data_IF_010310734166
#
_entry.id   IF_010310734166
#
_cell.length_a   1.000
_cell.length_b   1.000
_cell.length_c   1.000
_cell.angle_alpha   90.00
_cell.angle_beta   90.00
_cell.angle_gamma   90.00
#
_symmetry.space_group_name_H-M   'P 1'
#
loop_
_entity.id
_entity.type
_entity.pdbx_description
1 polymer ?
#
# COMPACT_ATOMS: atom_id res chain seq x y z
N UNK A 1 -14.12 35.07 11.45
CA UNK A 1 -13.25 34.22 12.83
C UNK A 1 -11.36 34.20 11.88
N UNK A 2 -10.81 34.98 12.00
CA UNK A 2 -9.79 35.03 11.64
C UNK A 2 -8.27 33.78 11.97
N UNK A 3 -7.72 33.03 10.73
CA UNK A 3 -6.82 32.11 10.44
C UNK A 3 -5.87 32.59 11.78
N UNK A 4 -5.62 31.65 12.69
CA UNK A 4 -4.25 31.85 13.52
C UNK A 4 -3.20 32.00 12.66
N UNK A 5 -2.02 32.72 12.82
CA UNK A 5 -1.38 33.32 12.05
C UNK A 5 -0.57 31.95 11.59
N UNK A 6 -0.79 30.91 10.70
CA UNK A 6 0.30 30.39 10.65
C UNK A 6 1.48 30.26 10.84
N UNK A 7 2.15 29.43 11.80
CA UNK A 7 3.75 29.39 11.69
C UNK A 7 4.45 29.29 10.47
N UNK A 8 5.47 30.12 9.92
CA UNK A 8 5.82 30.33 8.47
C UNK A 8 6.32 29.07 8.41
N UNK A 9 5.97 28.41 6.91
CA UNK A 9 6.55 27.59 6.54
C UNK A 9 7.97 27.66 5.85
N UNK A 10 9.33 26.75 6.36
CA UNK A 10 10.04 27.05 5.27
C UNK A 10 9.85 27.13 3.94
N UNK A 11 10.20 27.87 3.46
CA UNK A 11 9.35 28.22 2.24
C UNK A 11 10.27 27.66 0.76
N UNK A 12 10.00 26.19 0.23
CA UNK A 12 10.36 26.07 -0.65
C UNK A 12 10.20 27.37 -1.57
N UNK A 13 9.13 28.18 -1.52
CA UNK A 13 8.73 29.03 -2.54
C UNK A 13 9.97 30.17 -2.77
N UNK A 14 10.80 30.26 -2.14
CA UNK A 14 11.97 31.25 -2.09
C UNK A 14 12.99 30.67 -2.89
N UNK A 15 13.23 31.35 -3.97
CA UNK A 15 14.13 31.23 -4.74
C UNK A 15 15.34 30.23 -5.56
N UNK A 16 14.88 28.97 -4.79
CA UNK A 16 15.81 27.98 -5.64
C UNK A 16 14.95 26.91 -6.51
N UNK A 17 15.57 27.10 -7.63
CA UNK A 17 15.01 26.46 -8.98
C UNK A 17 15.40 24.89 -8.95
N UNK A 18 15.90 24.00 -7.08
CA UNK A 18 16.83 22.90 -6.45
C UNK A 18 15.64 21.80 -7.55
N UNK A 19 14.52 21.85 -8.25
CA UNK A 19 13.70 20.11 -8.86
C UNK A 19 12.87 20.93 -9.70
N UNK A 20 13.07 22.07 -10.30
CA UNK A 20 12.19 21.97 -11.69
C UNK A 20 10.63 21.67 -11.62
N UNK A 21 10.44 21.73 -10.26
CA UNK A 21 8.77 21.66 -10.44
C UNK A 21 7.80 23.02 -10.64
N UNK A 22 6.83 23.27 -11.01
CA UNK A 22 5.97 24.25 -11.37
C UNK A 22 5.42 25.01 -10.09
N UNK A 23 5.66 26.08 -9.75
CA UNK A 23 4.90 27.00 -8.88
C UNK A 23 3.20 26.29 -8.28
N UNK A 24 2.52 25.85 -9.27
CA UNK A 24 1.13 25.02 -8.93
C UNK A 24 1.15 23.73 -8.13
N UNK A 25 2.17 23.22 -8.82
CA UNK A 25 2.56 21.67 -7.89
C UNK A 25 2.74 21.59 -6.95
N UNK A 26 3.92 23.01 -6.75
CA UNK A 26 4.35 23.41 -5.37
C UNK A 26 3.41 23.70 -4.21
N UNK A 27 2.45 24.76 -4.69
CA UNK A 27 1.08 25.21 -3.54
C UNK A 27 0.32 23.59 -3.74
N UNK A 28 0.11 22.90 -4.81
CA UNK A 28 -0.96 21.81 -4.45
C UNK A 28 -0.23 20.85 -3.71
N UNK A 29 0.98 20.87 -3.50
CA UNK A 29 1.93 19.68 -2.78
C UNK A 29 1.74 20.49 -0.90
N UNK A 30 1.92 21.82 -0.67
CA UNK A 30 1.64 22.34 0.26
C UNK A 30 0.01 22.53 0.68
N UNK A 31 -0.98 22.70 -0.01
CA UNK A 31 -2.47 22.65 0.52
C UNK A 31 -2.67 20.75 1.40
N UNK A 32 -2.01 19.95 0.27
CA UNK A 32 -2.36 18.72 0.26
C UNK A 32 -1.79 17.85 1.58
N UNK A 33 -0.05 18.65 1.89
CA UNK A 33 0.46 18.20 2.86
C UNK A 33 -0.50 18.68 4.51
N UNK A 34 -1.13 20.08 4.14
CA UNK A 34 -2.07 20.21 5.44
C UNK A 34 -3.27 19.90 5.49
N UNK A 35 -3.67 19.08 4.43
CA UNK A 35 -4.78 18.15 4.48
C UNK A 35 -4.74 17.01 5.14
N UNK A 36 -3.77 16.17 4.27
CA UNK A 36 -3.28 14.80 5.15
C UNK A 36 -2.93 15.25 6.48
N UNK A 37 -2.41 15.97 7.15
CA UNK A 37 -1.94 16.28 8.74
C UNK A 37 -3.35 16.53 9.30
N UNK A 38 -4.27 17.13 9.12
CA UNK A 38 -6.17 17.64 9.58
C UNK A 38 -5.72 19.17 10.08
N UNK A 39 -4.96 20.00 9.60
CA UNK A 39 -5.00 21.26 9.70
C UNK A 39 -5.64 21.96 9.26
N UNK A 40 -6.28 21.42 7.59
CA UNK A 40 -7.53 21.69 6.74
C UNK A 40 -8.44 20.31 6.90
N UNK A 41 -9.77 20.85 7.54
CA UNK A 41 -10.53 19.60 7.63
C UNK A 41 -11.23 19.34 6.81
N UNK A 42 -11.96 18.05 6.49
CA UNK A 42 -13.18 17.92 5.81
C UNK A 42 -13.93 19.08 5.93
N UNK A 43 -14.80 20.03 5.14
CA UNK A 43 -15.86 20.44 4.98
C UNK A 43 -15.66 22.13 5.30
N UNK A 44 -14.42 22.16 6.09
CA UNK A 44 -13.57 23.54 5.89
C UNK A 44 -13.46 24.30 4.55
N UNK A 45 -14.05 25.33 4.55
CA UNK A 45 -13.83 26.65 3.32
C UNK A 45 -12.26 26.93 3.23
N UNK A 46 -11.74 26.71 1.81
CA UNK A 46 -10.73 27.51 1.93
C UNK A 46 -10.43 29.00 1.59
N UNK A 47 -9.32 29.70 1.64
CA UNK A 47 -9.37 30.79 1.18
C UNK A 47 -9.42 31.31 -0.68
N UNK A 48 -10.14 32.47 -0.74
CA UNK A 48 -10.66 32.59 -2.14
C UNK A 48 -8.86 32.34 -3.10
N UNK A 49 -8.88 31.95 -4.51
CA UNK A 49 -8.15 32.10 -5.59
C UNK A 49 -7.57 33.85 -5.09
N UNK A 50 -8.10 34.41 -5.02
CA UNK A 50 -7.91 35.88 -4.72
C UNK A 50 -6.40 36.00 -3.01
N UNK A 51 -7.35 35.99 -2.46
CA UNK A 51 -6.70 35.90 -1.08
C UNK A 51 -5.54 35.14 -0.74
N UNK A 52 -5.96 33.45 -1.20
CA UNK A 52 -4.42 32.86 -1.51
C UNK A 52 -3.39 33.24 -2.40
N UNK A 53 -3.85 33.95 -3.35
CA UNK A 53 -2.74 34.32 -4.62
C UNK A 53 -2.10 35.39 -3.42
N UNK A 54 -2.46 36.55 -2.94
CA UNK A 54 -1.95 37.67 -1.98
C UNK A 54 -1.13 37.11 -0.98
N UNK A 55 -1.52 35.58 -0.03
CA UNK A 55 -1.02 35.37 0.99
C UNK A 55 0.57 34.33 0.19
N UNK A 56 0.51 33.87 -0.68
CA UNK A 56 1.42 33.54 -1.22
C UNK A 56 2.32 34.24 -2.24
N UNK A 57 1.63 35.24 -2.64
CA UNK A 57 2.55 36.06 -4.18
C UNK A 57 2.57 35.52 -5.22
N UNK A 58 1.70 35.12 -5.40
CA UNK A 58 1.24 33.75 -6.50
C UNK A 58 0.43 34.64 -7.85
N UNK A 59 0.39 34.25 -9.08
CA UNK A 59 -0.19 34.60 -9.78
C UNK A 59 -1.91 34.12 -9.98
N UNK A 60 -2.98 34.29 -9.83
CA UNK A 60 -4.71 33.87 -9.62
C UNK A 60 -4.46 32.66 -10.60
N UNK A 61 -3.93 32.59 -11.71
CA UNK A 61 -3.87 31.25 -12.53
C UNK A 61 -2.85 30.14 -12.00
N UNK A 62 -2.02 30.03 -11.26
CA UNK A 62 -0.95 29.69 -10.16
C UNK A 62 -1.88 28.72 -9.26
N UNK A 63 -3.13 29.64 -8.59
CA UNK A 63 -3.86 29.10 -7.42
C UNK A 63 -4.76 28.15 -8.14
N UNK A 64 -5.43 28.93 -8.90
CA UNK A 64 -6.48 28.06 -9.77
C UNK A 64 -6.15 26.65 -10.80
N UNK A 65 -5.17 26.60 -11.10
CA UNK A 65 -4.08 24.90 -11.20
C UNK A 65 -3.81 24.11 -10.06
N UNK A 66 -3.62 24.76 -9.18
CA UNK A 66 -3.31 23.93 -7.66
C UNK A 66 -4.31 23.71 -7.12
N UNK A 67 -5.49 24.23 -7.40
CA UNK A 67 -6.81 23.70 -6.32
C UNK A 67 -7.27 23.05 -7.62
N UNK A 68 -7.01 23.05 -9.28
CA UNK A 68 -7.58 21.96 -9.95
C UNK A 68 -7.10 20.63 -10.08
N UNK A 69 -5.81 20.52 -9.60
CA UNK A 69 -5.06 19.54 -9.08
C UNK A 69 -5.52 18.47 -8.21
N UNK A 70 -6.07 19.63 -6.69
CA UNK A 70 -6.64 18.87 -5.87
C UNK A 70 -7.92 18.46 -5.61
N UNK A 71 -8.54 19.25 -6.83
CA UNK A 71 -10.04 18.76 -7.17
C UNK A 71 -10.32 17.35 -7.85
N UNK A 72 -9.08 17.18 -8.47
CA UNK A 72 -8.90 16.21 -9.07
C UNK A 72 -8.48 14.80 -8.83
N UNK A 73 -7.84 14.97 -7.97
CA UNK A 73 -7.27 14.29 -6.28
C UNK A 73 -8.84 13.71 -5.42
N UNK A 74 -9.87 14.59 -6.13
CA UNK A 74 -10.78 14.16 -4.86
C UNK A 74 -10.57 14.96 -3.42
N UNK A 75 -9.68 15.82 -3.29
CA UNK A 75 -9.26 16.22 -1.86
C UNK A 75 -9.56 17.68 -1.68
N UNK A 76 -9.74 18.22 -3.27
CA UNK A 76 -11.42 19.68 -2.97
C UNK A 76 -12.72 19.08 -3.70
N UNK A 77 -13.39 20.36 -2.98
CA UNK A 77 -14.88 20.24 -4.10
C UNK A 77 -15.27 21.53 -4.11
N UNK A 78 -15.43 22.18 -5.00
CA UNK A 78 -15.89 23.52 -5.84
C UNK A 78 -17.26 23.67 -5.77
N UNK A 79 -18.13 24.41 -4.88
CA UNK A 79 -19.45 24.87 -4.58
C UNK A 79 -19.48 26.11 -5.50
N UNK A 80 -20.67 26.13 -6.64
CA UNK A 80 -21.16 27.42 -7.10
C UNK A 80 -21.05 28.34 -6.43
N UNK A 81 -20.87 29.86 -6.38
CA UNK A 81 -21.09 30.68 -5.43
C UNK A 81 -20.91 30.70 -3.77
N UNK A 82 -20.16 29.46 -3.63
CA UNK A 82 -20.18 29.13 -1.78
C UNK A 82 -18.58 28.89 -1.66
N UNK A 83 -17.40 28.67 -2.77
CA UNK A 83 -16.12 28.70 -2.80
C UNK A 83 -15.66 27.28 -2.83
N UNK A 84 -14.08 27.20 -2.33
CA UNK A 84 -13.95 25.93 -2.46
C UNK A 84 -13.52 25.08 -0.90
N UNK A 85 -14.20 24.02 -1.09
CA UNK A 85 -14.04 23.16 0.27
C UNK A 85 -13.35 21.95 0.44
N UNK A 86 -12.19 21.75 1.28
CA UNK A 86 -11.56 20.39 1.70
C UNK A 86 -12.90 19.36 1.94
N UNK A 87 -13.05 18.24 0.69
CA UNK A 87 -14.12 17.43 0.77
C UNK A 87 -13.09 16.14 1.54
N UNK A 88 -11.93 15.76 1.29
CA UNK A 88 -11.47 14.36 1.81
C UNK A 88 -10.16 14.70 2.60
N UNK A 89 -9.58 13.76 3.28
CA UNK A 89 -8.37 13.66 3.79
C UNK A 89 -7.78 13.15 2.73
N UNK A 90 -6.73 13.03 2.15
CA UNK A 90 -5.29 12.37 1.55
C UNK A 90 -5.03 10.83 2.44
N UNK A 91 -6.17 9.62 1.80
CA UNK A 91 -6.21 8.23 2.99
C UNK A 91 -5.78 7.57 1.83
N UNK A 92 -4.37 6.97 1.62
CA UNK A 92 -4.05 5.90 1.36
C UNK A 92 -5.24 4.54 1.00
N UNK A 93 -5.42 4.08 -0.06
CA UNK A 93 -6.77 3.52 -0.11
C UNK A 93 -7.85 3.79 1.01
N UNK A 94 -8.43 4.65 0.82
CA UNK A 94 -10.35 5.40 1.44
C UNK A 94 -11.35 4.34 1.30
N UNK A 95 -11.28 3.42 0.23
CA UNK A 95 -12.08 2.33 0.72
C UNK A 95 -12.11 1.32 1.54
N UNK A 96 -13.16 1.20 2.47
CA UNK A 96 -12.90 0.12 3.42
C UNK A 96 -13.24 -1.48 3.08
N UNK A 97 -13.49 -1.69 2.27
CA UNK A 97 -13.60 -2.91 1.56
C UNK A 97 -12.14 -3.33 0.74
N UNK A 98 -11.75 -1.92 0.36
CA UNK A 98 -10.20 -2.85 -0.12
C UNK A 98 -9.30 -2.58 0.91
N UNK A 99 -9.49 -2.24 2.38
CA UNK A 99 -8.64 -2.03 3.13
C UNK A 99 -8.88 -3.28 3.97
N UNK A 100 -10.28 -4.12 4.07
CA UNK A 100 -10.00 -5.45 4.74
C UNK A 100 -9.41 -6.61 3.56
N UNK A 101 -10.12 -6.09 2.19
CA UNK A 101 -9.27 -6.91 1.51
C UNK A 101 -8.18 -6.92 1.32
N UNK A 102 -7.04 -6.19 1.76
CA UNK A 102 -5.80 -6.17 1.84
C UNK A 102 -5.27 -6.58 3.14
N UNK A 103 -5.76 -6.79 4.52
CA UNK A 103 -5.49 -6.77 5.87
C UNK A 103 -6.12 -8.56 6.04
N UNK A 104 -6.80 -8.72 5.92
CA UNK A 104 -8.35 -9.92 6.06
C UNK A 104 -7.30 -11.03 5.09
N UNK A 105 -6.74 -12.03 5.65
CA UNK A 105 -6.72 -12.89 4.90
C UNK A 105 -7.95 -14.12 4.13
N UNK A 106 -9.03 -13.59 4.78
CA UNK A 106 -10.22 -14.08 4.77
C UNK A 106 -11.37 -13.33 4.00
N UNK A 107 -11.05 -12.01 3.31
CA UNK A 107 -11.80 -11.14 2.92
C UNK A 107 -12.31 -11.88 1.70
N UNK A 108 -13.55 -11.76 0.98
CA UNK A 108 -14.09 -12.28 -0.23
C UNK A 108 -14.19 -11.46 -1.42
N UNK A 109 -14.08 -10.35 -1.43
CA UNK A 109 -14.38 -9.49 -1.86
C UNK A 109 -13.19 -8.77 -3.21
N UNK A 110 -12.31 -9.88 -3.43
CA UNK A 110 -11.26 -10.09 -4.57
C UNK A 110 -11.49 -10.85 -5.83
N UNK A 111 -11.16 -10.30 -6.72
CA UNK A 111 -10.96 -11.50 -7.94
C UNK A 111 -9.77 -11.40 -7.84
N UNK A 112 -9.49 -12.76 -8.44
CA UNK A 112 -8.10 -13.44 -8.72
C UNK A 112 -7.74 -13.52 -10.24
N UNK A 113 -6.81 -12.87 -10.67
CA UNK A 113 -6.84 -12.98 -12.33
C UNK A 113 -5.30 -13.92 -11.92
N UNK A 114 -5.05 -15.23 -12.68
CA UNK A 114 -4.25 -16.25 -12.25
C UNK A 114 -3.61 -16.06 -13.84
N UNK A 115 -2.35 -15.25 -13.79
CA UNK A 115 -1.74 -15.50 -14.99
C UNK A 115 -0.50 -16.28 -15.16
N UNK A 116 0.14 -17.37 -14.09
CA UNK A 116 0.96 -18.46 -14.41
C UNK A 116 0.54 -19.39 -13.34
N UNK A 117 0.60 -20.74 -13.23
CA UNK A 117 0.66 -21.74 -12.55
C UNK A 117 1.91 -22.85 -12.67
N UNK A 118 2.88 -23.22 -12.21
CA UNK A 118 3.99 -24.38 -12.06
C UNK A 118 3.95 -24.92 -10.91
N UNK A 119 4.10 -26.47 -11.17
CA UNK A 119 4.12 -27.36 -10.11
C UNK A 119 5.63 -27.64 -10.00
N UNK A 120 6.13 -28.73 -9.00
CA UNK A 120 7.17 -29.07 -9.07
C UNK A 120 8.46 -28.23 -9.06
N UNK A 121 8.40 -27.23 -8.81
CA UNK A 121 9.14 -26.11 -8.52
C UNK A 121 10.18 -26.17 -7.33
N UNK A 122 11.73 -25.77 -8.04
CA UNK A 122 12.25 -25.63 -6.22
C UNK A 122 11.92 -24.25 -5.99
N UNK A 123 12.25 -23.79 -4.75
CA UNK A 123 12.30 -22.68 -3.68
C UNK A 123 13.66 -21.42 -4.58
N UNK A 124 13.51 -20.06 -4.63
CA UNK A 124 14.10 -19.58 -5.63
C UNK A 124 14.96 -19.31 -4.64
N UNK A 125 16.50 -18.79 -4.20
CA UNK A 125 17.64 -18.73 -3.13
C UNK A 125 17.02 -17.73 -2.38
N UNK A 126 16.76 -15.99 -3.25
CA UNK A 126 16.28 -15.28 -2.37
C UNK A 126 15.07 -15.07 -1.71
N UNK A 127 14.45 -16.26 -1.62
CA UNK A 127 13.02 -16.46 -0.66
C UNK A 127 13.72 -17.45 0.22
N UNK A 128 14.42 -18.38 -0.42
CA UNK A 128 15.13 -19.37 0.96
C UNK A 128 15.63 -18.59 1.63
N UNK A 129 16.93 -17.91 1.34
CA UNK A 129 17.63 -17.38 2.41
C UNK A 129 18.91 -18.06 3.38
N UNK A 130 18.97 -19.39 2.91
CA UNK A 130 19.49 -20.38 3.85
C UNK A 130 18.96 -21.30 4.51
N UNK A 131 17.60 -20.78 4.48
CA UNK A 131 16.39 -21.34 5.61
C UNK A 131 16.21 -23.14 4.86
N UNK A 132 15.57 -23.72 6.14
CA UNK A 132 15.43 -24.82 5.58
C UNK A 132 14.07 -25.27 4.72
N UNK A 133 13.87 -26.17 3.54
CA UNK A 133 12.91 -26.22 2.78
C UNK A 133 12.21 -27.78 2.46
N UNK A 134 11.29 -27.56 1.86
CA UNK A 134 10.53 -28.55 1.16
C UNK A 134 11.45 -28.62 -0.24
N UNK A 135 11.04 -30.36 -1.00
CA UNK A 135 11.72 -30.86 -1.82
C UNK A 135 11.65 -30.05 -3.50
N UNK A 136 9.97 -29.38 -3.25
CA UNK A 136 9.61 -29.05 -4.24
C UNK A 136 8.19 -28.15 -3.47
N UNK A 137 7.63 -26.78 -4.84
CA UNK A 137 6.98 -26.50 -4.08
C UNK A 137 6.00 -26.21 -5.78
N UNK A 138 4.67 -25.67 -5.41
CA UNK A 138 3.54 -24.74 -6.49
C UNK A 138 3.91 -23.70 -6.45
N UNK A 139 3.98 -23.00 -7.63
CA UNK A 139 4.17 -21.45 -7.74
C UNK A 139 3.03 -21.23 -9.02
N UNK A 140 2.57 -20.01 -8.40
CA UNK A 140 1.10 -19.27 -8.83
C UNK A 140 1.83 -17.62 -8.81
N UNK A 141 1.38 -17.46 -9.73
CA UNK A 141 1.50 -15.81 -10.38
C UNK A 141 -0.11 -15.21 -10.62
N UNK A 142 -0.58 -14.30 -9.69
CA UNK A 142 -1.79 -13.91 -10.10
C UNK A 142 -1.62 -12.60 -9.60
N UNK A 143 -3.12 -11.72 -10.15
CA UNK A 143 -3.52 -10.32 -9.86
C UNK A 143 -4.62 -9.98 -8.90
N UNK A 144 -4.53 -9.65 -7.88
CA UNK A 144 -5.75 -9.21 -7.10
C UNK A 144 -6.19 -7.80 -7.41
N UNK A 145 -7.88 -8.15 -7.79
CA UNK A 145 -8.52 -6.83 -8.72
C UNK A 145 -9.46 -7.10 -7.19
N UNK A 146 -10.20 -5.32 -7.18
CA UNK A 146 -11.04 -4.77 -6.37
C UNK A 146 -11.72 -3.86 -7.54
N UNK A 147 -12.98 -4.01 -7.43
CA UNK A 147 -13.81 -2.79 -8.13
C UNK A 147 -13.26 -2.82 -9.63
N UNK A 148 -12.78 -3.55 -10.37
CA UNK A 148 -12.26 -3.70 -11.60
C UNK A 148 -10.54 -3.38 -12.00
N UNK A 149 -10.21 -2.53 -10.85
CA UNK A 149 -8.83 -2.12 -10.47
C UNK A 149 -7.91 -2.68 -9.86
N UNK A 150 -6.84 -3.53 -10.69
CA UNK A 150 -5.97 -4.12 -9.90
C UNK A 150 -4.65 -3.76 -9.04
N UNK A 151 -4.69 -4.41 -7.42
CA UNK A 151 -4.44 -3.55 -6.43
C UNK A 151 -3.08 -4.06 -5.97
N UNK A 152 -2.70 -5.79 -6.32
CA UNK A 152 -1.50 -6.43 -5.96
C UNK A 152 -0.96 -6.99 -7.00
N UNK A 153 0.03 -7.24 -7.69
CA UNK A 153 0.55 -8.83 -8.20
C UNK A 153 1.26 -9.60 -7.03
N UNK A 154 0.98 -10.87 -7.54
CA UNK A 154 1.12 -11.44 -6.38
C UNK A 154 2.38 -12.93 -6.66
N UNK A 155 3.02 -13.03 -6.39
CA UNK A 155 4.40 -14.72 -6.78
C UNK A 155 4.53 -15.02 -5.71
N UNK A 156 3.69 -16.51 -5.47
CA UNK A 156 3.67 -17.41 -3.59
C UNK A 156 4.21 -18.80 -4.70
N UNK A 157 4.40 -19.29 -3.37
CA UNK A 157 5.23 -20.79 -3.71
C UNK A 157 5.27 -21.38 -2.61
N UNK A 158 4.04 -22.69 -2.79
CA UNK A 158 4.03 -23.31 -1.06
C UNK A 158 4.12 -24.91 -1.84
N UNK A 159 4.85 -25.59 -0.60
CA UNK A 159 5.41 -26.55 -0.66
C UNK A 159 4.49 -27.72 -1.16
N UNK A 160 4.71 -28.37 -2.30
CA UNK A 160 3.61 -29.27 -3.14
C UNK A 160 2.84 -30.35 -2.22
N UNK A 161 3.49 -30.43 -0.67
CA UNK A 161 2.97 -31.12 0.06
C UNK A 161 2.06 -30.66 0.60
N UNK A 162 1.70 -29.41 1.36
CA UNK A 162 1.20 -28.55 1.96
C UNK A 162 -0.10 -28.33 0.42
N UNK A 163 0.24 -27.40 -0.36
CA UNK A 163 -0.49 -27.05 -1.07
C UNK A 163 -1.87 -28.52 -1.75
N UNK A 164 -1.12 -30.13 -1.47
CA UNK A 164 -1.99 -30.77 -1.97
C UNK A 164 -3.02 -30.90 -1.24
N UNK A 165 -2.73 -30.59 0.21
CA UNK A 165 -4.17 -30.00 1.44
C UNK A 165 -5.28 -29.19 0.84
N UNK A 166 -5.16 -28.51 -0.17
CA UNK A 166 -6.00 -27.41 -0.58
C UNK A 166 -7.32 -28.17 -1.30
N UNK A 167 -8.33 -27.51 -1.27
CA UNK A 167 -9.62 -28.07 -2.44
C UNK A 167 -9.00 -27.75 -3.42
N UNK A 168 -9.02 -28.59 -5.00
CA UNK A 168 -8.93 -28.18 -6.19
C UNK A 168 -9.10 -26.75 -6.48
N UNK A 169 -8.48 -26.16 -7.32
CA UNK A 169 -8.62 -24.85 -7.43
C UNK A 169 -9.31 -23.41 -6.86
N UNK A 170 -9.10 -23.53 -5.49
CA UNK A 170 -8.95 -22.78 -4.71
C UNK A 170 -8.08 -21.44 -4.39
N UNK A 171 -7.49 -21.24 -5.15
CA UNK A 171 -6.78 -20.60 -5.39
C UNK A 171 -7.17 -19.50 -6.30
N UNK A 172 -7.79 -20.18 -6.78
CA UNK A 172 -8.81 -18.90 -8.18
C UNK A 172 -10.18 -18.34 -6.84
N UNK A 173 -10.04 -18.44 -5.98
CA UNK A 173 -11.19 -17.87 -5.01
C UNK A 173 -10.77 -17.32 -3.59
N UNK A 174 -9.78 -17.97 -3.06
CA UNK A 174 -9.17 -17.50 -1.81
C UNK A 174 -7.65 -17.14 -1.91
N UNK A 175 -7.14 -16.34 -0.91
CA UNK A 175 -5.63 -16.10 -0.33
C UNK A 175 -5.38 -17.38 -0.23
N UNK A 176 -3.89 -17.61 -0.97
CA UNK A 176 -3.23 -18.66 0.07
C UNK A 176 -2.98 -19.08 1.45
N UNK A 177 -3.00 -17.41 1.95
CA UNK A 177 -2.56 -17.42 3.57
C UNK A 177 -4.01 -18.16 4.28
N UNK A 178 -5.16 -18.05 3.68
CA UNK A 178 -6.22 -18.57 4.28
C UNK A 178 -6.91 -19.96 3.91
N UNK A 179 -6.32 -20.60 2.75
CA UNK A 179 -5.77 -21.55 2.79
C UNK A 179 -5.22 -22.52 3.50
N UNK A 180 -4.09 -21.74 3.66
CA UNK A 180 -2.89 -22.45 5.16
C UNK A 180 -3.99 -22.59 5.78
N UNK A 181 -4.18 -21.75 6.36
CA UNK A 181 -4.97 -21.03 7.84
C UNK A 181 -6.16 -22.02 7.88
N UNK A 182 -7.20 -22.95 6.65
CA UNK A 182 -8.05 -23.66 6.86
C UNK A 182 -7.61 -25.08 7.25
N UNK A 183 -6.73 -25.34 5.98
CA UNK A 183 -6.23 -26.63 5.83
C UNK A 183 -4.86 -27.36 6.33
N UNK A 184 -3.86 -26.01 6.66
CA UNK A 184 -2.79 -26.29 7.45
C UNK A 184 -2.22 -25.69 8.93
N UNK A 185 -2.74 -25.31 9.35
CA UNK A 185 -2.81 -24.22 10.27
C UNK A 185 -1.76 -24.79 11.57
N UNK A 186 -2.32 -26.00 12.07
CA UNK A 186 -1.65 -27.11 13.32
C UNK A 186 -0.31 -27.47 12.58
N UNK A 187 -0.04 -26.92 11.26
CA UNK A 187 1.40 -27.51 10.85
C UNK A 187 2.25 -26.22 10.49
N UNK A 188 1.80 -24.91 11.43
CA UNK A 188 2.27 -24.00 10.74
C UNK A 188 2.96 -22.93 12.28
N UNK A 189 4.26 -22.08 12.18
CA UNK A 189 4.54 -22.32 13.63
C UNK A 189 5.06 -20.36 13.49
N UNK A 190 6.04 -20.42 12.41
CA UNK A 190 6.54 -18.68 12.38
C UNK A 190 6.11 -18.37 11.19
N UNK A 191 5.39 -16.88 11.11
CA UNK A 191 5.21 -16.26 9.84
C UNK A 191 6.20 -14.80 10.24
N UNK A 192 7.04 -14.78 8.66
CA UNK A 192 8.36 -13.75 8.74
C UNK A 192 8.04 -12.72 7.59
N UNK A 193 7.54 -11.66 7.78
CA UNK A 193 7.29 -10.73 7.07
C UNK A 193 8.33 -9.40 6.50
N UNK A 194 8.53 -8.91 5.51
CA UNK A 194 9.68 -7.82 5.45
C UNK A 194 8.60 -6.70 4.30
N UNK A 195 8.11 -5.35 4.20
CA UNK A 195 7.95 -4.88 4.06
C UNK A 195 8.43 -3.52 3.45
N UNK A 196 8.85 -3.29 2.21
CA UNK A 196 9.52 -1.87 1.93
C UNK A 196 8.52 -1.01 0.86
N UNK A 197 9.34 -0.23 -0.08
CA UNK A 197 8.37 0.47 -1.01
C UNK A 197 9.79 0.98 -2.30
N UNK A 198 9.18 0.43 -3.09
CA UNK A 198 10.02 0.93 -4.24
C UNK A 198 9.22 1.48 -5.99
N UNK A 199 9.75 1.96 -6.60
CA UNK A 199 8.61 2.77 -7.55
C UNK A 199 8.57 1.42 -8.19
N UNK A 200 7.37 1.53 -9.22
CA UNK A 200 7.36 0.70 -10.29
C UNK A 200 7.95 0.80 -11.50
N UNK A 201 8.45 -0.15 -11.79
CA UNK A 201 8.87 -0.53 -13.35
C UNK A 201 7.85 -0.74 -14.41
N UNK A 202 8.77 -1.05 -15.46
CA UNK A 202 7.36 -1.09 -16.69
C UNK A 202 6.68 -2.29 -16.91
N UNK A 203 6.87 -3.24 -16.14
CA UNK A 203 6.22 -4.66 -15.90
C UNK A 203 5.25 -4.26 -14.75
N UNK A 204 5.29 -4.28 -13.44
CA UNK A 204 4.45 -3.55 -12.36
C UNK A 204 3.34 -2.81 -13.31
N UNK A 205 3.95 -1.52 -13.38
CA UNK A 205 3.09 -0.89 -14.36
C UNK A 205 1.92 -1.09 -15.00
N UNK A 206 2.52 -2.04 -15.91
CA UNK A 206 1.78 -3.06 -16.76
C UNK A 206 0.71 -3.38 -16.25
N UNK A 207 1.13 -4.18 -14.98
CA UNK A 207 0.03 -5.40 -14.33
C UNK A 207 -0.56 -4.83 -13.09
N UNK A 208 0.01 -3.66 -13.03
CA UNK A 208 -1.02 -2.93 -11.85
C UNK A 208 -2.25 -1.74 -13.01
N UNK A 209 -2.32 -1.71 -13.81
CA UNK A 209 -2.14 -0.63 -14.31
C UNK A 209 -2.43 0.74 -13.85
N UNK A 210 -1.25 1.04 -13.79
CA UNK A 210 -0.52 2.34 -13.18
C UNK A 210 0.86 3.35 -13.60
N UNK A 211 0.87 3.99 -13.46
CA UNK A 211 2.06 4.92 -13.89
C UNK A 211 3.59 4.59 -13.31
N UNK A 212 4.80 4.54 -14.24
CA UNK A 212 5.90 4.57 -14.16
C UNK A 212 5.88 4.96 -12.81
N UNK A 213 6.95 4.19 -12.01
CA UNK A 213 7.01 4.98 -10.84
C UNK A 213 6.41 5.18 -9.63
N UNK A 214 4.69 4.89 -9.72
CA UNK A 214 4.00 4.97 -9.23
C UNK A 214 4.75 4.32 -7.73
N UNK A 215 4.50 4.67 -6.55
CA UNK A 215 5.11 3.77 -5.64
C UNK A 215 4.50 2.54 -5.13
N UNK A 216 4.87 1.56 -5.14
CA UNK A 216 4.90 -0.03 -4.98
C UNK A 216 5.12 0.19 -3.65
N UNK A 217 4.04 -0.52 -2.52
CA UNK A 217 4.27 -1.35 -1.19
C UNK A 217 4.59 -3.12 -1.74
N UNK A 218 6.10 -3.24 -1.67
CA UNK A 218 6.41 -4.29 -2.04
C UNK A 218 7.15 -5.42 -0.59
N UNK A 219 6.10 -6.50 -0.44
CA UNK A 219 6.13 -7.59 0.82
C UNK A 219 6.70 -8.62 0.76
N UNK A 220 8.00 -9.39 1.30
CA UNK A 220 8.21 -10.29 0.97
C UNK A 220 7.47 -11.20 2.10
N UNK A 221 7.09 -12.31 2.13
CA UNK A 221 6.54 -13.51 3.24
C UNK A 221 6.66 -14.18 3.24
N UNK A 222 7.40 -14.96 4.36
CA UNK A 222 7.39 -16.88 4.76
C UNK A 222 6.72 -17.17 5.68
N UNK A 223 5.72 -18.22 6.02
CA UNK A 223 5.49 -19.14 6.75
C UNK A 223 6.17 -20.28 6.80
N UNK A 224 6.57 -20.87 8.20
CA UNK A 224 7.20 -21.65 8.50
C UNK A 224 6.59 -23.03 8.90
N UNK A 225 7.16 -23.97 8.75
CA UNK A 225 6.11 -25.32 9.12
C UNK A 225 7.04 -25.09 11.19
N UNK A 226 6.09 -26.42 11.60
CA UNK A 226 6.58 -26.80 13.13
C UNK A 226 8.01 -27.38 13.15
N UNK A 227 8.85 -27.58 11.76
CA UNK A 227 10.09 -27.97 11.59
C UNK A 227 11.21 -27.12 11.04
N UNK A 228 10.50 -26.02 10.97
CA UNK A 228 11.50 -24.52 10.53
C UNK A 228 11.89 -24.48 8.97
N UNK A 229 11.03 -25.18 8.09
CA UNK A 229 11.40 -25.51 6.70
C UNK A 229 9.70 -24.13 6.39
N UNK A 230 10.46 -23.74 4.98
CA UNK A 230 9.73 -22.69 4.78
C UNK A 230 8.31 -23.74 3.95
N UNK A 231 7.04 -23.69 4.16
CA UNK A 231 6.23 -24.02 3.66
C UNK A 231 5.44 -23.15 2.90
N UNK A 232 5.79 -21.56 2.94
CA UNK A 232 4.86 -20.64 1.99
C UNK A 232 6.61 -19.42 2.31
N UNK A 233 6.25 -19.21 1.10
CA UNK A 233 6.81 -17.90 0.57
C UNK A 233 6.56 -17.45 -0.68
N UNK A 234 6.56 -15.93 -0.13
CA UNK A 234 5.85 -14.92 -1.70
C UNK A 234 6.02 -13.70 -1.63
N UNK A 235 6.22 -13.21 -2.59
CA UNK A 235 6.35 -11.69 -3.15
C UNK A 235 4.88 -11.12 -3.26
N UNK A 236 4.70 -9.56 -3.11
CA UNK A 236 3.41 -9.10 -3.09
C UNK A 236 3.55 -7.50 -3.26
N UNK A 237 3.33 -7.07 -4.68
CA UNK A 237 3.63 -5.63 -4.89
C UNK A 237 1.92 -5.07 -5.08
N UNK A 238 2.12 -4.21 -4.10
CA UNK A 238 0.90 -3.86 -3.87
C UNK A 238 0.69 -1.53 -4.35
N UNK A 239 -0.26 -1.69 -5.18
CA UNK A 239 0.06 -0.35 -5.60
C UNK A 239 -0.65 0.80 -4.82
N UNK A 240 0.72 1.33 -4.24
CA UNK A 240 0.57 2.43 -3.24
C UNK A 240 -0.51 3.05 -2.97
N UNK A 241 -1.31 3.88 -4.14
CA UNK A 241 -2.36 4.61 -3.83
C UNK A 241 -3.76 3.68 -3.37
N UNK A 242 -3.52 2.03 -3.39
CA UNK A 242 -4.26 1.04 -2.83
C UNK A 242 -3.97 0.69 -1.81
N UNK A 243 -2.89 1.14 -1.25
CA UNK A 243 -2.35 -0.65 -0.23
C UNK A 243 -2.63 1.12 1.28
N UNK A 244 -2.76 -0.33 2.12
CA UNK A 244 -2.61 0.58 3.43
C UNK A 244 -2.46 -1.04 4.33
N UNK A 245 -1.83 -0.94 5.37
CA UNK A 245 -0.90 -2.48 6.46
C UNK A 245 -1.68 -1.68 7.63
N UNK A 246 -2.72 -2.09 7.74
CA UNK A 246 -3.35 -1.78 9.93
C UNK A 246 -3.09 -3.08 10.03
N UNK A 247 -2.57 -2.66 11.22
CA UNK A 247 -2.61 -3.97 12.51
C UNK A 247 -2.64 -3.66 14.05
N UNK A 248 -4.02 -3.79 14.16
CA UNK A 248 -4.74 -4.10 15.48
C UNK A 248 -4.14 -5.66 16.58
N UNK A 249 -3.53 -5.29 17.78
CA UNK A 249 -3.16 -6.49 18.16
C UNK A 249 -3.29 -6.36 19.87
N UNK A 250 -3.32 -7.14 20.79
CA UNK A 250 -3.02 -6.89 22.00
C UNK A 250 -2.21 -6.07 22.56
N UNK A 251 -2.29 -5.34 23.24
CA UNK A 251 -0.66 -4.68 24.15
C UNK A 251 0.19 -5.56 24.11
N UNK A 252 -0.94 -6.98 25.45
CA UNK A 252 0.05 -7.92 25.77
C UNK A 252 0.94 -8.75 24.70
N UNK A 253 0.08 -9.07 23.52
CA UNK A 253 1.02 -9.47 22.30
C UNK A 253 1.86 -8.68 21.93
N UNK A 254 2.46 -7.69 21.68
CA UNK A 254 2.89 -6.74 21.63
C UNK A 254 4.33 -6.89 22.32
N UNK A 255 3.85 -6.62 23.52
CA UNK A 255 4.93 -6.52 24.29
C UNK A 255 5.70 -7.93 24.47
N UNK A 256 4.86 -8.73 24.79
CA UNK A 256 5.74 -10.27 24.71
C UNK A 256 6.19 -10.51 23.64
N UNK A 257 6.25 -9.78 22.07
CA UNK A 257 6.44 -10.16 21.03
C UNK A 257 7.82 -9.78 20.66
N UNK A 258 8.34 -8.21 21.32
CA UNK A 258 9.70 -7.60 21.39
C UNK A 258 10.56 -8.52 20.87
N UNK A 259 10.87 -9.32 21.29
CA UNK A 259 12.26 -10.20 20.83
C UNK A 259 11.67 -10.72 19.18
N UNK A 260 10.84 -11.45 19.33
CA UNK A 260 10.24 -12.57 18.37
C UNK A 260 10.03 -11.82 16.82
N UNK A 261 9.25 -10.25 17.11
CA UNK A 261 9.00 -9.47 15.65
C UNK A 261 10.22 -8.46 15.04
N UNK A 262 11.46 -8.75 15.54
CA UNK A 262 12.89 -8.61 14.61
C UNK A 262 13.19 -10.27 14.38
N UNK A 263 13.15 -10.40 13.09
CA UNK A 263 13.67 -11.58 12.52
C UNK A 263 15.10 -12.14 13.10
N UNK A 264 15.41 -13.39 13.50
CA UNK A 264 16.67 -13.59 14.40
C UNK A 264 18.10 -13.31 13.81
N UNK A 265 17.90 -13.41 12.22
CA UNK A 265 19.41 -13.10 12.14
C UNK A 265 19.21 -11.12 11.91
N UNK A 266 18.41 -10.53 12.49
CA UNK A 266 18.71 -9.12 12.78
C UNK A 266 18.93 -8.87 13.65
N UNK A 267 18.69 -9.85 14.82
CA UNK A 267 18.85 -9.43 16.01
C UNK A 267 20.32 -9.08 16.57
N UNK A 268 20.28 -7.56 17.02
CA UNK A 268 21.55 -6.92 17.78
C UNK A 268 22.10 -7.72 19.10
N UNK A 269 23.38 -8.72 19.18
CA UNK A 269 23.77 -9.74 20.22
C UNK A 269 23.46 -8.42 21.85
#
# INVERSE_FOLDING_TARGET
MNLPAASPLPSPLGGDHGAGVTQYLQLASVLRHRIAHGELQPGQQLPTVAQLAADYKLARVTVRQAYGVLAREGLLTSQRGRGTFVAARPAACADPLLRNAINDPRARNIRFDILEQRRQQPLPEGLARGSATFPDYAFIRKIHVHDDEPFCLVEIHVASEIHALFPPDSEQHHKIAHLLEQHAAERMHKVQQTLTVAPADLLLAQYLHCSFATPIAHMERRVFDTQGRIALAGRFWYRGDRFVSDIEMPFATWANAGASLIPEALALP
#
